data_IF_685388219159
#
_entry.id   IF_685388219159
#
_cell.length_a   1.000
_cell.length_b   1.000
_cell.length_c   1.000
_cell.angle_alpha   90.00
_cell.angle_beta   90.00
_cell.angle_gamma   90.00
#
_symmetry.space_group_name_H-M   'P 1'
#
loop_
_entity.id
_entity.type
_entity.pdbx_description
1 polymer ?
#
# COMPACT_ATOMS: atom_id res chain seq x y z
N UNK A 1 -5.96 -31.10 -1.61
CA UNK A 1 -6.12 -30.16 -1.47
C UNK A 1 -7.65 -29.20 -1.85
N UNK A 2 -8.75 -29.16 -1.41
CA UNK A 2 -9.63 -28.67 -1.68
C UNK A 2 -9.65 -27.19 -2.48
N UNK A 3 -10.43 -27.29 -3.89
CA UNK A 3 -10.92 -25.76 -4.52
C UNK A 3 -11.97 -25.45 -3.64
N UNK A 4 -11.81 -24.15 -3.50
CA UNK A 4 -12.46 -23.25 -2.51
C UNK A 4 -13.36 -22.57 -4.20
N UNK A 5 -14.43 -23.15 -4.22
CA UNK A 5 -15.41 -22.79 -5.24
C UNK A 5 -15.92 -21.37 -4.54
N UNK A 6 -15.50 -20.29 -4.90
CA UNK A 6 -15.45 -18.81 -4.86
C UNK A 6 -16.65 -18.52 -5.82
N UNK A 7 -17.59 -19.30 -6.24
CA UNK A 7 -18.90 -18.84 -7.51
C UNK A 7 -20.47 -18.49 -6.28
N UNK A 8 -20.31 -17.39 -6.25
CA UNK A 8 -21.50 -16.35 -5.56
C UNK A 8 -21.06 -14.73 -4.78
N UNK A 9 -21.10 -13.78 -5.29
CA UNK A 9 -21.61 -12.80 -4.24
C UNK A 9 -21.94 -11.46 -5.51
N UNK A 10 -22.99 -10.97 -5.96
CA UNK A 10 -23.26 -10.11 -7.12
C UNK A 10 -22.58 -9.23 -6.91
N UNK A 11 -21.44 -8.66 -7.37
CA UNK A 11 -20.72 -7.76 -7.62
C UNK A 11 -18.97 -8.20 -8.53
N UNK A 12 -19.03 -7.15 -9.53
CA UNK A 12 -18.33 -7.63 -10.56
C UNK A 12 -16.53 -7.36 -9.70
N UNK A 13 -15.30 -7.98 -9.52
CA UNK A 13 -14.41 -7.88 -8.83
C UNK A 13 -13.58 -6.75 -9.34
N UNK A 14 -13.19 -6.11 -8.67
CA UNK A 14 -12.95 -4.58 -8.95
C UNK A 14 -11.12 -4.69 -8.59
N UNK A 15 -10.22 -4.65 -10.27
CA UNK A 15 -8.96 -4.83 -10.01
C UNK A 15 -8.17 -3.36 -10.32
N UNK A 16 -7.35 -2.94 -8.88
CA UNK A 16 -6.75 -2.07 -9.01
C UNK A 16 -4.85 -2.10 -9.16
N UNK A 17 -4.88 -1.06 -10.05
CA UNK A 17 -3.24 -1.73 -10.55
C UNK A 17 -2.50 -0.37 -10.02
N UNK A 18 -1.12 -0.17 -10.02
CA UNK A 18 -0.32 1.07 -9.85
C UNK A 18 -0.39 1.29 -10.91
N UNK A 19 -0.30 3.19 -11.33
CA UNK A 19 0.06 3.98 -12.50
C UNK A 19 1.34 3.97 -13.00
N UNK A 20 1.07 3.15 -14.64
CA UNK A 20 2.85 2.99 -15.00
C UNK A 20 3.16 4.77 -15.27
N UNK A 21 2.40 5.42 -15.51
CA UNK A 21 3.26 7.02 -15.60
C UNK A 21 3.41 7.45 -14.08
N UNK A 22 3.11 6.97 -13.13
CA UNK A 22 3.82 7.89 -11.74
C UNK A 22 4.85 6.93 -11.71
N UNK A 23 5.21 5.57 -11.94
CA UNK A 23 6.47 4.98 -11.87
C UNK A 23 7.14 5.19 -13.26
N UNK A 24 7.00 5.26 -14.16
CA UNK A 24 7.66 6.10 -15.20
C UNK A 24 8.48 7.20 -15.17
N UNK A 25 7.36 8.19 -14.52
CA UNK A 25 8.13 9.19 -14.10
C UNK A 25 9.15 9.29 -12.32
N UNK A 26 8.85 8.52 -12.05
CA UNK A 26 9.95 8.16 -10.79
C UNK A 26 11.60 7.15 -11.22
N UNK A 27 11.13 6.92 -12.30
CA UNK A 27 12.25 6.40 -12.89
C UNK A 27 13.39 7.38 -13.54
N UNK A 28 12.18 8.17 -14.38
CA UNK A 28 12.96 9.36 -14.95
C UNK A 28 13.73 10.16 -14.53
N UNK A 29 12.84 10.61 -12.96
CA UNK A 29 13.62 11.45 -11.85
C UNK A 29 15.29 10.66 -11.51
N UNK A 30 14.71 8.97 -11.37
CA UNK A 30 16.21 8.70 -10.92
C UNK A 30 17.41 8.61 -12.02
N UNK A 31 16.83 8.25 -13.53
CA UNK A 31 18.32 8.38 -14.40
C UNK A 31 19.32 9.92 -14.23
N UNK A 32 19.08 11.08 -13.47
CA UNK A 32 19.44 12.29 -13.77
C UNK A 32 20.08 12.68 -12.56
N UNK A 33 19.33 11.94 -11.41
CA UNK A 33 20.31 11.52 -10.05
C UNK A 33 21.47 10.29 -10.04
N UNK A 34 21.24 9.27 -10.65
CA UNK A 34 21.87 8.53 -11.10
C UNK A 34 23.34 8.54 -12.12
N UNK A 35 23.05 9.91 -13.14
CA UNK A 35 24.42 10.91 -13.88
C UNK A 35 25.33 12.06 -12.60
N UNK A 36 24.15 12.47 -12.37
CA UNK A 36 24.62 13.66 -11.16
C UNK A 36 25.77 12.79 -9.92
N UNK A 37 25.14 11.26 -9.66
CA UNK A 37 26.01 10.66 -8.68
C UNK A 37 27.13 10.23 -9.40
N UNK A 38 27.47 10.32 -10.19
CA UNK A 38 28.47 9.49 -11.12
C UNK A 38 29.67 10.36 -11.89
N UNK A 39 28.88 11.68 -11.96
CA UNK A 39 30.03 12.86 -12.03
C UNK A 39 30.67 12.91 -11.06
N UNK A 40 29.80 13.18 -9.57
CA UNK A 40 31.00 13.43 -8.23
C UNK A 40 31.53 12.29 -8.37
N UNK A 41 32.09 10.88 -9.03
CA UNK A 41 32.84 10.48 -8.52
C UNK A 41 34.10 10.78 -8.50
N UNK A 42 34.46 11.60 -9.49
CA UNK A 42 35.62 12.23 -10.19
C UNK A 42 35.90 13.78 -9.18
N UNK A 43 34.96 14.07 -8.35
CA UNK A 43 35.69 15.36 -7.69
C UNK A 43 36.18 15.35 -6.54
N UNK A 44 37.13 14.35 -6.31
CA UNK A 44 37.93 14.17 -4.97
C UNK A 44 37.23 12.92 -3.92
N UNK A 45 37.80 12.60 -2.77
CA UNK A 45 37.60 11.82 -2.07
C UNK A 45 36.02 11.50 -1.71
N UNK A 46 35.91 12.75 -0.80
CA UNK A 46 34.20 13.43 -0.21
C UNK A 46 33.01 13.13 -1.89
N UNK A 47 33.36 13.44 -2.76
CA UNK A 47 32.59 13.55 -3.95
C UNK A 47 32.86 11.52 -4.59
N UNK A 48 33.61 11.23 -4.08
CA UNK A 48 33.52 9.75 -4.58
C UNK A 48 32.50 8.82 -3.47
N UNK A 49 33.02 9.14 -2.46
CA UNK A 49 32.19 8.19 -1.40
C UNK A 49 30.81 8.91 -1.65
N UNK A 50 29.79 10.25 -2.04
CA UNK A 50 28.95 10.54 -1.97
C UNK A 50 28.39 9.65 -3.31
N UNK A 51 29.40 9.94 -4.43
CA UNK A 51 28.84 9.53 -5.95
C UNK A 51 28.48 8.03 -5.87
N UNK A 52 29.69 7.33 -4.91
CA UNK A 52 28.92 5.96 -5.08
C UNK A 52 27.16 5.48 -4.37
N UNK A 53 27.58 6.24 -3.43
CA UNK A 53 25.81 5.77 -2.36
C UNK A 53 25.16 6.46 -3.31
N UNK A 54 25.24 7.22 -3.45
CA UNK A 54 24.16 8.07 -5.02
C UNK A 54 23.73 7.09 -6.25
N UNK A 55 25.11 6.69 -6.69
CA UNK A 55 24.82 5.66 -7.92
C UNK A 55 24.20 4.11 -7.08
N UNK A 56 24.54 3.82 -6.12
CA UNK A 56 23.81 3.01 -5.35
C UNK A 56 22.07 2.48 -5.05
N UNK A 57 22.41 3.65 -4.84
CA UNK A 57 20.62 4.33 -3.76
C UNK A 57 19.72 4.52 -4.69
N UNK A 58 20.14 4.87 -5.79
CA UNK A 58 19.17 5.64 -7.04
C UNK A 58 18.86 4.92 -7.96
N UNK A 59 19.84 3.80 -8.32
CA UNK A 59 20.43 3.02 -8.91
C UNK A 59 19.77 1.47 -8.84
N UNK A 60 19.78 1.40 -7.55
CA UNK A 60 18.70 0.07 -7.11
C UNK A 60 17.77 0.51 -6.68
N UNK A 61 16.77 1.71 -6.31
CA UNK A 61 15.98 2.08 -6.33
C UNK A 61 14.83 2.07 -7.81
N UNK A 62 15.67 2.78 -8.84
CA UNK A 62 15.09 2.31 -10.23
C UNK A 62 15.06 1.02 -10.65
N UNK A 63 15.86 -0.19 -10.20
CA UNK A 63 15.71 -1.43 -10.76
C UNK A 63 14.51 -1.72 -9.92
N UNK A 64 13.82 -1.54 -8.54
CA UNK A 64 13.32 -2.50 -7.61
C UNK A 64 12.23 -1.61 -8.09
N UNK A 65 11.71 -0.22 -8.16
CA UNK A 65 10.55 0.17 -8.96
C UNK A 65 10.11 -0.51 -10.51
N UNK A 66 11.53 -0.73 -11.60
CA UNK A 66 11.07 -1.36 -12.52
C UNK A 66 10.65 -2.65 -12.34
N UNK A 67 11.22 -3.77 -11.46
CA UNK A 67 10.84 -5.23 -11.16
C UNK A 67 9.44 -5.10 -11.15
N UNK A 68 8.91 -4.57 -9.88
CA UNK A 68 7.51 -4.42 -9.26
C UNK A 68 6.99 -3.77 -10.61
N UNK A 69 6.98 -3.31 -11.71
CA UNK A 69 6.43 -2.52 -12.79
C UNK A 69 6.23 -4.08 -13.52
N UNK A 70 7.11 -4.51 -13.94
CA UNK A 70 7.39 -5.46 -14.71
C UNK A 70 6.65 -6.84 -14.18
N UNK A 71 7.06 -7.50 -13.05
CA UNK A 71 5.95 -8.27 -12.42
C UNK A 71 4.56 -8.26 -12.25
N UNK A 72 4.23 -6.62 -11.91
CA UNK A 72 2.70 -6.71 -12.17
C UNK A 72 2.08 -6.91 -13.52
N UNK A 73 2.97 -6.19 -14.38
CA UNK A 73 2.39 -6.06 -15.97
C UNK A 73 2.64 -7.72 -16.31
N UNK A 74 3.89 -8.41 -16.44
CA UNK A 74 4.26 -9.92 -16.48
C UNK A 74 2.72 -10.90 -16.21
N UNK A 75 2.63 -10.48 -15.10
CA UNK A 75 1.85 -11.45 -14.51
C UNK A 75 0.45 -11.20 -14.48
N UNK A 76 -0.29 -10.24 -15.22
CA UNK A 76 -1.16 -9.26 -14.81
C UNK A 76 -1.94 -9.50 -13.46
N UNK A 77 -1.03 -9.56 -12.65
CA UNK A 77 -1.58 -9.39 -10.95
C UNK A 77 -1.86 -7.98 -10.25
N UNK A 78 -3.00 -7.74 -9.99
CA UNK A 78 -3.73 -6.64 -9.20
C UNK A 78 -3.13 -6.33 -8.12
N UNK A 79 -2.35 -5.15 -7.69
CA UNK A 79 -2.19 -4.86 -6.29
C UNK A 79 -3.15 -4.81 -5.83
N UNK A 80 -4.53 -4.66 -5.89
CA UNK A 80 -5.24 -4.28 -4.94
C UNK A 80 -6.60 -5.03 -5.86
N UNK A 81 -7.21 -6.80 -5.25
CA UNK A 81 -8.68 -6.78 -5.57
C UNK A 81 -9.47 -6.51 -4.63
N UNK A 82 -10.72 -6.31 -5.20
CA UNK A 82 -12.12 -6.11 -4.11
C UNK A 82 -12.88 -6.98 -4.71
N UNK A 83 -13.78 -7.91 -3.64
CA UNK A 83 -14.65 -8.99 -3.68
C UNK A 83 -15.49 -8.53 -3.24
N UNK A 84 -16.73 -9.63 -3.26
CA UNK A 84 -18.14 -8.88 -2.36
C UNK A 84 -17.87 -8.87 -0.55
N UNK A 85 -16.84 -9.78 -0.12
CA UNK A 85 -16.60 -10.08 0.78
C UNK A 85 -15.72 -9.71 1.64
N UNK A 86 -14.59 -8.96 1.05
CA UNK A 86 -13.22 -8.31 1.36
C UNK A 86 -12.56 -7.92 0.07
N UNK A 87 -11.15 -7.64 0.46
CA UNK A 87 -9.71 -7.16 0.07
C UNK A 87 -9.12 -8.07 0.02
N UNK A 88 -8.40 -8.05 -1.15
CA UNK A 88 -6.59 -8.79 -1.36
C UNK A 88 -5.82 -8.20 -1.87
N UNK A 89 -5.12 -7.57 -0.95
CA UNK A 89 -3.75 -6.94 -1.18
C UNK A 89 -2.66 -7.42 -1.12
N UNK A 90 -2.12 -7.13 -2.50
CA UNK A 90 -0.78 -8.19 -2.66
C UNK A 90 0.43 -6.54 -2.46
N UNK A 91 0.97 -6.99 -1.43
CA UNK A 91 2.11 -5.98 -1.35
C UNK A 91 2.98 -7.58 -1.18
N UNK A 92 4.81 -7.43 -0.23
CA UNK A 92 5.37 -7.97 -0.35
C UNK A 92 5.13 -9.15 0.31
N UNK A 93 4.09 -9.26 1.17
CA UNK A 93 3.15 -10.70 1.66
C UNK A 93 1.68 -10.09 1.22
N UNK A 94 0.87 -10.79 0.36
CA UNK A 94 -0.82 -10.80 -0.07
C UNK A 94 -1.24 -10.99 1.64
N UNK A 95 -1.60 -9.92 1.56
CA UNK A 95 -2.63 -10.27 2.79
C UNK A 95 -4.44 -10.12 2.41
N UNK A 96 -4.98 -10.43 2.82
CA UNK A 96 -6.84 -11.06 2.57
C UNK A 96 -7.24 -10.27 3.76
N UNK A 97 -8.13 -9.33 3.77
CA UNK A 97 -8.79 -8.54 4.62
C UNK A 97 -10.55 -8.68 4.62
N UNK A 98 -11.23 -9.06 5.49
CA UNK A 98 -12.67 -9.56 5.15
C UNK A 98 -13.23 -8.48 5.96
N UNK A 99 -14.29 -7.99 5.17
CA UNK A 99 -15.41 -7.14 5.27
C UNK A 99 -16.05 -6.92 7.09
N UNK A 100 -16.15 -8.81 7.08
CA UNK A 100 -16.60 -9.07 8.54
C UNK A 100 -15.39 -8.69 9.76
N UNK A 101 -14.78 -7.86 9.60
CA UNK A 101 -13.79 -7.97 10.53
C UNK A 101 -13.74 -6.22 10.34
N UNK A 102 -13.88 -5.37 9.51
CA UNK A 102 -13.59 -4.01 9.21
C UNK A 102 -14.75 -3.23 10.09
N UNK A 103 -14.17 -1.93 10.84
CA UNK A 103 -15.40 -1.67 10.94
C UNK A 103 -15.95 -0.03 9.81
N UNK A 104 -14.57 0.22 9.44
CA UNK A 104 -14.66 1.56 8.40
C UNK A 104 -13.45 1.15 7.54
N UNK A 105 -13.22 2.22 6.49
CA UNK A 105 -12.00 2.35 5.65
C UNK A 105 -11.99 3.90 5.91
N UNK A 106 -11.25 4.60 6.41
CA UNK A 106 -10.29 6.06 6.69
C UNK A 106 -9.54 6.25 5.46
N UNK A 107 -8.89 7.22 4.95
CA UNK A 107 -7.69 8.18 4.38
C UNK A 107 -6.85 8.68 5.75
N UNK A 108 -5.70 8.65 5.66
CA UNK A 108 -4.79 8.80 6.81
C UNK A 108 -5.39 10.19 7.71
N UNK A 109 -5.33 11.04 6.24
CA UNK A 109 -5.45 12.72 6.59
C UNK A 109 -7.00 12.68 7.81
N UNK A 110 -8.13 11.92 7.96
CA UNK A 110 -9.13 12.51 8.41
C UNK A 110 -8.79 12.13 10.56
N UNK A 111 -8.00 11.11 10.50
CA UNK A 111 -7.94 10.65 12.21
C UNK A 111 -6.36 11.89 12.43
N UNK A 112 -4.96 11.65 11.65
CA UNK A 112 -4.00 12.05 12.77
C UNK A 112 -3.99 13.96 12.60
N UNK A 113 -3.57 13.99 13.98
CA UNK A 113 -3.12 15.08 14.31
C UNK A 113 -1.30 15.41 14.59
N UNK A 114 -1.20 15.42 12.92
CA UNK A 114 0.04 15.25 12.75
C UNK A 114 0.58 15.47 11.36
N UNK A 115 0.59 16.99 11.35
CA UNK A 115 1.99 17.31 9.56
C UNK A 115 0.95 17.37 8.74
N UNK A 116 1.33 18.83 7.80
CA UNK A 116 0.69 19.58 6.25
C UNK A 116 1.87 18.44 5.40
N UNK A 117 2.29 17.37 5.84
CA UNK A 117 3.19 16.33 4.67
C UNK A 117 2.92 14.92 4.23
N UNK A 118 1.84 14.77 4.76
CA UNK A 118 1.67 13.40 3.87
C UNK A 118 0.36 13.63 3.59
N UNK A 119 0.51 14.06 1.95
CA UNK A 119 -0.83 13.60 1.03
C UNK A 119 -1.93 12.46 0.90
N UNK A 120 -2.80 12.45 1.73
CA UNK A 120 -3.00 10.85 1.58
C UNK A 120 -3.01 10.02 1.00
N UNK A 121 -2.25 9.24 1.44
CA UNK A 121 -0.77 8.12 1.08
C UNK A 121 -1.24 6.51 1.38
N UNK A 122 -2.04 7.23 2.61
CA UNK A 122 -2.19 5.35 2.92
C UNK A 122 -3.98 5.50 3.47
N UNK A 123 -4.18 4.50 2.98
CA UNK A 123 -5.68 3.67 3.34
C UNK A 123 -5.71 3.32 4.65
N UNK A 124 -5.90 3.89 5.77
CA UNK A 124 -6.46 3.02 6.92
C UNK A 124 -7.23 1.98 6.94
N UNK A 125 -7.39 1.00 7.37
CA UNK A 125 -7.96 -0.09 7.56
C UNK A 125 -8.10 -0.56 9.73
N UNK A 126 -9.82 -0.06 9.80
CA UNK A 126 -9.95 0.00 11.30
C UNK A 126 -10.67 -1.05 11.19
N UNK A 127 -10.29 -1.82 12.07
CA UNK A 127 -10.94 -3.29 12.98
C UNK A 127 -12.07 -3.50 13.65
N UNK A 128 -12.78 -4.14 14.15
CA UNK A 128 -13.16 -4.51 14.87
C UNK A 128 -12.34 -4.41 16.54
N UNK A 129 -13.10 -4.03 17.90
CA UNK A 129 -12.07 -4.23 18.38
C UNK A 129 -11.47 -5.31 19.47
N UNK A 130 -12.36 -6.43 18.99
CA UNK A 130 -11.98 -7.80 18.95
C UNK A 130 -10.74 -8.64 18.22
N UNK A 131 -11.37 -7.86 16.85
CA UNK A 131 -10.30 -8.19 15.84
C UNK A 131 -9.06 -7.41 16.34
N UNK A 132 -8.75 -6.28 16.46
CA UNK A 132 -7.80 -5.27 16.67
C UNK A 132 -6.98 -5.98 18.11
N UNK A 133 -7.67 -6.35 19.27
CA UNK A 133 -7.38 -6.80 20.23
C UNK A 133 -6.21 -8.21 20.02
N UNK A 134 -7.04 -9.37 19.55
CA UNK A 134 -6.37 -10.30 19.10
C UNK A 134 -5.16 -10.41 17.71
N UNK A 135 -4.64 -9.18 16.99
CA UNK A 135 -3.73 -9.30 15.97
C UNK A 135 -2.73 -8.27 17.00
N UNK A 136 -3.45 -7.55 17.91
CA UNK A 136 -2.22 -6.84 18.39
C UNK A 136 -1.64 -7.88 19.93
N UNK A 137 -2.47 -8.95 20.23
CA UNK A 137 -1.72 -10.03 21.01
C UNK A 137 -1.07 -11.14 20.35
N UNK A 138 -1.12 -11.52 18.95
CA UNK A 138 -0.49 -12.41 18.35
C UNK A 138 0.39 -12.14 17.63
N UNK A 139 0.48 -10.55 17.91
CA UNK A 139 1.65 -9.71 17.21
C UNK A 139 3.47 -9.76 18.11
N UNK A 140 4.10 -10.12 17.48
CA UNK A 140 5.58 -10.38 18.25
C UNK A 140 6.18 -8.89 18.92
N UNK A 141 7.22 -8.78 20.06
CA UNK A 141 7.40 -7.68 20.64
C UNK A 141 7.68 -6.47 19.79
N UNK A 142 8.48 -6.93 18.10
CA UNK A 142 8.50 -5.56 17.41
C UNK A 142 7.23 -5.17 16.83
N UNK A 143 6.44 -5.91 16.31
CA UNK A 143 5.21 -5.80 15.30
C UNK A 143 4.31 -5.16 16.63
N UNK A 144 4.64 -4.77 17.80
CA UNK A 144 3.77 -4.71 19.08
C UNK A 144 4.01 -3.39 19.06
N UNK A 145 5.53 -2.71 18.51
CA UNK A 145 5.99 -1.45 18.53
C UNK A 145 5.59 -0.58 17.22
N UNK A 146 5.70 -1.45 15.79
CA UNK A 146 5.38 -1.00 14.65
C UNK A 146 3.82 -0.25 14.84
N UNK A 147 3.28 -1.52 15.65
CA UNK A 147 1.41 -1.07 15.34
C UNK A 147 1.73 0.17 16.44
N UNK A 148 2.04 0.27 17.61
CA UNK A 148 2.23 1.63 18.65
C UNK A 148 2.52 2.97 18.07
N UNK A 149 3.56 2.64 17.32
CA UNK A 149 4.30 3.48 16.24
C UNK A 149 2.98 4.34 15.05
N UNK A 150 2.52 3.29 14.58
CA UNK A 150 1.77 3.39 13.28
C UNK A 150 0.68 4.19 13.36
N UNK A 151 -0.19 3.02 14.53
CA UNK A 151 -1.68 4.67 15.32
C UNK A 151 -0.85 5.88 15.88
N UNK A 152 0.19 6.02 16.62
CA UNK A 152 0.37 7.17 16.91
C UNK A 152 0.44 8.31 15.76
N UNK A 153 1.31 7.79 14.62
CA UNK A 153 1.53 9.00 13.52
C UNK A 153 0.71 9.00 12.64
N UNK A 154 0.28 7.48 12.37
CA UNK A 154 -1.61 7.60 11.04
C UNK A 154 -2.71 7.07 11.53
N UNK A 155 -3.02 7.23 13.01
CA UNK A 155 -4.24 7.00 13.53
C UNK A 155 -5.05 5.52 13.19
N UNK A 156 -4.17 4.44 12.62
CA UNK A 156 -4.30 3.31 12.57
C UNK A 156 -3.32 2.13 12.74
N UNK A 157 -3.92 0.87 13.36
CA UNK A 157 -2.95 -0.48 13.27
C UNK A 157 -2.54 -0.67 12.02
N UNK A 158 -3.07 -0.31 11.27
CA UNK A 158 -2.85 -1.27 9.49
C UNK A 158 -3.06 -0.14 8.43
N UNK A 159 -2.50 0.33 7.59
CA UNK A 159 -2.37 1.15 6.36
C UNK A 159 -2.64 0.25 5.06
N UNK A 160 -3.10 0.28 3.92
CA UNK A 160 -2.37 -0.07 2.65
C UNK A 160 -1.91 1.30 2.10
N UNK A 161 -0.88 1.42 1.59
CA UNK A 161 -0.37 2.31 0.54
C UNK A 161 -1.57 2.66 -0.61
N UNK A 162 -1.72 3.73 -0.80
CA UNK A 162 -2.64 4.02 -1.87
C UNK A 162 -2.25 4.52 -3.04
N UNK A 163 -0.69 5.32 -2.46
CA UNK A 163 -0.05 5.89 -3.51
C UNK A 163 -0.02 5.81 -4.91
N UNK A 164 0.41 5.94 -6.02
CA UNK A 164 0.53 5.63 -7.47
C UNK A 164 -0.16 4.84 -7.65
N UNK A 165 -1.41 4.58 -7.40
CA UNK A 165 -2.61 3.62 -7.73
C UNK A 165 -3.52 4.46 -9.26
N UNK A 166 -3.92 3.59 -10.12
CA UNK A 166 -4.85 3.91 -11.93
C UNK A 166 -6.02 4.85 -11.44
N UNK A 167 -6.84 4.22 -9.79
CA UNK A 167 -8.03 4.72 -8.82
C UNK A 167 -7.12 5.92 -8.50
N UNK A 168 -7.99 7.20 -8.51
CA UNK A 168 -7.79 8.47 -7.14
C UNK A 168 -8.08 7.90 -5.33
N UNK A 169 -7.33 7.68 -4.63
CA UNK A 169 -7.34 7.39 -3.09
C UNK A 169 -8.83 7.59 -2.74
N UNK A 170 -9.44 8.60 -3.17
CA UNK A 170 -10.85 9.01 -2.12
C UNK A 170 -11.90 8.26 -3.40
N UNK A 171 -11.98 8.10 -4.32
CA UNK A 171 -13.06 6.72 -5.07
C UNK A 171 -12.53 5.75 -4.90
N UNK A 172 -11.20 5.13 -4.66
CA UNK A 172 -10.90 3.84 -3.78
C UNK A 172 -11.60 3.68 -2.64
N UNK A 173 -11.54 4.99 -1.66
CA UNK A 173 -12.09 5.19 -0.10
C UNK A 173 -13.59 4.75 -0.20
N UNK A 174 -13.84 5.60 -1.11
CA UNK A 174 -15.32 5.67 -1.41
C UNK A 174 -16.38 4.28 -1.85
N UNK A 175 -15.41 3.99 -2.40
CA UNK A 175 -15.81 2.73 -3.07
C UNK A 175 -16.05 1.39 -2.16
N UNK A 176 -14.94 1.27 -1.57
CA UNK A 176 -14.26 0.54 -0.38
C UNK A 176 -15.60 0.95 1.00
N UNK A 177 -16.12 1.75 1.14
CA UNK A 177 -16.63 1.96 1.96
C UNK A 177 -18.05 1.60 1.89
N UNK A 178 -18.63 1.84 0.67
CA UNK A 178 -20.01 1.67 0.12
C UNK A 178 -19.85 0.27 0.26
N UNK A 179 -19.22 -0.54 -0.72
CA UNK A 179 -18.64 -2.42 0.02
C UNK A 179 -19.07 -2.93 1.20
N UNK A 180 -18.41 -1.88 2.05
CA UNK A 180 -18.39 -2.21 3.40
C UNK A 180 -19.89 -2.37 4.14
N UNK A 181 -20.74 -0.80 3.82
CA UNK A 181 -21.69 -0.57 3.66
C UNK A 181 -22.94 -1.71 3.32
N UNK A 182 -22.41 -1.98 2.20
CA UNK A 182 -23.69 -2.92 1.45
C UNK A 182 -23.46 -4.41 1.94
N UNK A 183 -22.32 -4.87 2.46
CA UNK A 183 -21.67 -6.06 2.93
C UNK A 183 -22.63 -6.38 4.57
N UNK A 184 -22.74 -4.49 5.21
CA UNK A 184 -23.33 -4.81 6.71
C UNK A 184 -24.61 -4.70 6.11
N UNK A 185 -25.45 -4.01 5.48
CA UNK A 185 -27.19 -4.37 5.06
C UNK A 185 -27.64 -5.46 5.01
N UNK A 186 -27.02 -6.48 4.43
CA UNK A 186 -26.93 -7.99 3.86
C UNK A 186 -27.09 -8.98 5.10
N UNK A 187 -25.91 -8.04 5.75
CA UNK A 187 -25.56 -9.39 7.04
C UNK A 187 -26.53 -9.21 8.46
N UNK A 188 -27.46 -8.09 8.13
CA UNK A 188 -28.05 -7.42 9.47
C UNK A 188 -29.49 -7.94 8.97
N UNK A 189 -29.87 -8.31 8.05
CA UNK A 189 -31.01 -8.85 7.73
C UNK A 189 -30.92 -10.42 7.86
#
# INVERSE_FOLDING_TARGET
MKGADYSSYDAEPVFVYHSIWQNLLLIAVCVPMILGSYSMIWSGTAGMIIGIVGVIFFGLGALVIAWFMLSERLCGKPYLQIFGDGIVVREKTPRRIMFADVKEFALASEKGKGGKFSDEAMLNVIYKDDVEARKYMESSKMGRILRRFNTKLGGAAEGISVDGLTMKKKDLCALLQQRLESYNSRNAE
#
